data_IF_279739409940
#
_entry.id   IF_279739409940
#
_cell.length_a   1.000
_cell.length_b   1.000
_cell.length_c   1.000
_cell.angle_alpha   90.00
_cell.angle_beta   90.00
_cell.angle_gamma   90.00
#
_symmetry.space_group_name_H-M   'P 1'
#
loop_
_entity.id
_entity.type
_entity.pdbx_description
1 polymer ?
#
# COMPACT_ATOMS: atom_id res chain seq x y z
N UNK A 1 -6.62 -5.99 -0.59
CA UNK A 1 -5.61 -5.24 0.06
C UNK A 1 -4.14 -5.23 0.18
N UNK A 2 -3.88 -3.95 0.10
CA UNK A 2 -2.65 -3.46 0.32
C UNK A 2 -2.05 -3.27 1.64
N UNK A 3 -0.99 -3.85 2.39
CA UNK A 3 -0.95 -3.22 3.47
C UNK A 3 0.84 -2.61 3.61
N UNK A 4 0.98 -1.20 3.97
CA UNK A 4 2.21 -0.45 3.90
C UNK A 4 2.49 0.55 5.13
N UNK A 5 3.67 0.74 5.08
CA UNK A 5 3.41 2.05 5.72
C UNK A 5 3.29 2.87 6.18
N UNK A 6 2.58 3.90 7.16
CA UNK A 6 2.08 5.14 7.55
C UNK A 6 2.87 5.81 8.97
N UNK A 7 3.47 6.52 9.09
CA UNK A 7 4.52 7.56 9.55
C UNK A 7 5.34 6.23 10.98
N UNK A 8 5.97 5.08 10.32
CA UNK A 8 6.46 4.04 11.43
C UNK A 8 7.27 4.73 12.71
N UNK A 9 7.59 5.67 12.57
CA UNK A 9 8.13 7.06 13.23
C UNK A 9 9.62 5.95 14.14
N UNK A 10 10.05 5.52 15.33
CA UNK A 10 11.35 4.62 16.12
C UNK A 10 10.65 3.25 15.86
N UNK A 11 9.54 2.92 15.60
CA UNK A 11 8.99 1.45 15.34
C UNK A 11 9.35 0.73 13.98
N UNK A 12 10.11 -0.29 13.85
CA UNK A 12 9.76 -1.13 12.60
C UNK A 12 8.59 -1.04 11.89
N UNK A 13 8.61 -0.96 10.70
CA UNK A 13 7.52 -0.86 9.97
C UNK A 13 6.84 -2.53 10.04
N UNK A 14 7.62 -3.33 9.79
CA UNK A 14 7.13 -4.68 9.41
C UNK A 14 6.20 -5.34 11.08
N UNK A 15 6.80 -4.89 11.99
CA UNK A 15 6.31 -5.16 13.33
C UNK A 15 4.72 -4.86 13.65
N UNK A 16 4.69 -3.11 12.98
CA UNK A 16 2.97 -2.50 12.82
C UNK A 16 2.47 -3.41 11.97
N UNK A 17 3.06 -3.64 10.36
CA UNK A 17 2.32 -4.96 9.45
C UNK A 17 1.91 -5.85 10.19
N UNK A 18 2.90 -6.55 10.43
CA UNK A 18 2.69 -7.98 11.21
C UNK A 18 0.99 -7.59 12.14
N UNK A 19 0.70 -7.06 13.03
CA UNK A 19 0.16 -6.64 14.11
C UNK A 19 -1.26 -7.20 12.78
N UNK A 20 -1.60 -6.15 12.21
CA UNK A 20 -2.61 -5.45 10.94
C UNK A 20 -2.19 -6.97 10.29
N UNK A 21 -1.59 -7.94 9.84
CA UNK A 21 -1.30 -9.37 8.68
C UNK A 21 -2.41 -10.10 10.05
N UNK A 22 -1.91 -9.98 11.43
CA UNK A 22 -2.53 -10.87 12.57
C UNK A 22 -4.41 -11.23 12.40
N UNK A 23 -4.95 -9.78 12.36
CA UNK A 23 -5.86 -9.26 12.05
C UNK A 23 -6.65 -9.79 10.91
N UNK A 24 -5.92 -9.46 9.75
CA UNK A 24 -6.52 -10.04 8.42
C UNK A 24 -6.53 -11.34 7.80
N UNK A 25 -5.30 -12.06 8.62
CA UNK A 25 -5.64 -13.65 8.29
C UNK A 25 -6.35 -14.31 9.22
N UNK A 26 -6.61 -13.81 10.41
CA UNK A 26 -7.72 -14.13 11.08
C UNK A 26 -9.32 -14.28 10.60
N UNK A 27 -9.37 -13.35 9.25
CA UNK A 27 -10.66 -12.98 8.38
C UNK A 27 -10.19 -14.18 7.22
N UNK A 28 -9.82 -15.07 7.25
CA UNK A 28 -9.40 -16.33 6.49
C UNK A 28 -8.69 -15.84 5.09
N UNK A 29 -8.14 -14.54 5.09
CA UNK A 29 -7.27 -13.68 3.98
C UNK A 29 -5.82 -14.27 3.89
N UNK A 30 -5.41 -14.53 3.11
CA UNK A 30 -3.82 -15.01 2.69
C UNK A 30 -2.81 -13.59 1.87
N UNK A 31 -1.71 -13.59 2.33
CA UNK A 31 -1.00 -12.66 2.47
C UNK A 31 -0.52 -13.65 0.24
N UNK A 32 -0.40 -12.61 -0.35
CA UNK A 32 -0.27 -13.27 -1.95
C UNK A 32 1.14 -12.60 -2.02
N UNK A 33 1.58 -13.17 -3.27
CA UNK A 33 2.54 -13.01 -4.17
C UNK A 33 2.14 -11.55 -5.06
N UNK A 34 3.13 -10.74 -5.49
CA UNK A 34 2.55 -9.84 -6.52
C UNK A 34 2.37 -10.39 -7.73
N UNK A 35 2.80 -11.32 -8.20
CA UNK A 35 2.38 -12.04 -9.21
C UNK A 35 1.48 -12.39 -9.70
N UNK A 36 0.83 -13.25 -8.36
CA UNK A 36 -0.76 -13.82 -7.99
C UNK A 36 -1.49 -12.50 -8.31
N UNK A 37 -1.74 -11.26 -7.25
CA UNK A 37 -2.57 -10.19 -7.35
C UNK A 37 -2.82 -10.02 -9.32
N UNK A 38 -1.56 -9.76 -10.12
CA UNK A 38 -1.78 -9.47 -11.12
C UNK A 38 -2.79 -10.76 -12.32
N UNK A 39 -2.89 -11.37 -11.62
CA UNK A 39 -3.58 -12.89 -12.48
C UNK A 39 -5.04 -12.77 -12.65
N UNK A 40 -5.67 -11.73 -11.71
CA UNK A 40 -7.03 -11.76 -11.82
C UNK A 40 -8.01 -12.48 -11.72
N UNK A 41 -7.33 -13.59 -10.64
CA UNK A 41 -7.71 -14.38 -10.04
C UNK A 41 -8.59 -13.88 -8.68
N UNK A 42 -9.90 -14.25 -8.71
CA UNK A 42 -10.95 -13.58 -7.18
C UNK A 42 -10.61 -14.31 -6.65
N UNK A 43 -9.27 -14.76 -6.10
CA UNK A 43 -8.63 -15.28 -4.96
C UNK A 43 -8.51 -14.06 -4.04
N UNK A 44 -9.38 -14.38 -2.75
CA UNK A 44 -9.36 -13.49 -1.56
C UNK A 44 -7.61 -13.21 -0.63
N UNK A 45 -7.13 -12.08 -0.57
CA UNK A 45 -5.99 -12.22 -0.49
C UNK A 45 -5.75 -10.56 0.10
N UNK A 46 -4.15 -10.50 0.52
CA UNK A 46 -3.57 -9.39 0.75
C UNK A 46 -2.10 -9.29 0.02
N UNK A 47 -1.64 -8.28 0.03
CA UNK A 47 -0.26 -8.26 -0.29
C UNK A 47 -0.03 -6.85 0.97
N UNK A 48 1.62 -7.46 0.66
CA UNK A 48 2.46 -6.07 2.05
C UNK A 48 3.49 -5.79 0.63
N UNK A 49 4.14 -4.46 1.35
CA UNK A 49 4.73 -3.25 0.57
C UNK A 49 5.18 -2.51 1.79
N UNK A 50 5.69 -2.27 2.78
CA UNK A 50 6.00 -1.61 3.32
C UNK A 50 6.63 -0.51 2.54
N UNK A 51 7.31 0.37 1.90
CA UNK A 51 7.40 1.28 0.82
C UNK A 51 5.73 1.94 0.36
N UNK A 52 5.67 3.06 1.48
CA UNK A 52 4.54 3.70 0.98
C UNK A 52 3.83 4.37 -0.54
N UNK A 53 5.20 4.31 -1.24
CA UNK A 53 5.02 4.95 -2.76
C UNK A 53 5.13 3.46 -3.52
N UNK A 54 6.00 2.90 -3.56
CA UNK A 54 5.33 1.50 -3.61
C UNK A 54 4.49 0.73 -3.80
N UNK A 55 3.65 0.31 -2.41
CA UNK A 55 2.35 0.15 -2.34
C UNK A 55 1.25 1.37 -3.14
N UNK A 56 1.58 2.74 -3.59
CA UNK A 56 0.39 2.95 -3.77
C UNK A 56 0.91 2.80 -5.77
N UNK A 57 1.97 2.86 -6.33
CA UNK A 57 2.22 2.42 -7.67
C UNK A 57 1.72 1.16 -8.02
N UNK A 58 2.12 0.12 -7.02
CA UNK A 58 1.51 -1.26 -6.68
C UNK A 58 -0.02 -1.09 -7.11
N UNK A 59 -0.72 -0.83 -6.48
CA UNK A 59 -2.17 -0.72 -6.24
C UNK A 59 -3.02 -0.12 -7.59
N UNK A 60 -1.97 0.77 -8.09
CA UNK A 60 -2.68 1.33 -9.55
C UNK A 60 -1.79 0.50 -10.18
N UNK A 61 -1.19 0.06 -10.87
CA UNK A 61 -0.67 -0.76 -12.04
C UNK A 61 -1.32 -2.60 -11.99
N UNK A 62 -1.87 -2.73 -10.99
CA UNK A 62 -2.95 -3.87 -10.73
C UNK A 62 -4.49 -3.92 -11.05
N UNK A 63 -4.69 -2.17 -11.13
CA UNK A 63 -6.18 -1.96 -11.45
C UNK A 63 -6.60 -1.97 -12.44
N UNK A 64 -7.61 -2.58 -13.17
CA UNK A 64 -8.42 -2.94 -13.91
C UNK A 64 -9.45 -1.28 -14.43
N UNK A 65 -9.62 -1.66 -15.75
CA UNK A 65 -10.41 -0.53 -16.48
C UNK A 65 -11.71 -0.66 -15.84
N UNK A 66 -12.03 0.15 -14.74
CA UNK A 66 -13.39 0.24 -14.06
C UNK A 66 -13.35 0.11 -12.55
N UNK A 67 -12.14 -0.37 -11.70
CA UNK A 67 -11.69 -0.37 -10.76
C UNK A 67 -11.25 0.39 -9.85
N UNK A 68 -11.52 1.23 -9.04
CA UNK A 68 -11.66 2.07 -7.61
C UNK A 68 -10.58 1.65 -6.68
N UNK A 69 -9.29 2.75 -6.91
CA UNK A 69 -8.14 2.26 -5.85
C UNK A 69 -8.47 3.43 -4.33
N UNK A 70 -9.03 2.84 -3.58
CA UNK A 70 -8.87 4.15 -2.27
C UNK A 70 -7.24 3.88 -1.48
N UNK A 71 -6.73 4.84 -1.18
CA UNK A 71 -5.35 5.11 -0.20
C UNK A 71 -5.71 5.55 0.62
N UNK A 72 -5.73 5.28 2.05
CA UNK A 72 -6.14 5.08 3.68
C UNK A 72 -5.14 5.68 4.01
N UNK A 73 -5.15 6.49 5.35
CA UNK A 73 -4.53 6.62 6.25
C UNK A 73 -3.63 7.82 6.52
N UNK A 74 -3.12 8.94 5.53
CA UNK A 74 -2.80 10.12 5.72
C UNK A 74 -3.80 11.59 5.52
N UNK A 75 -4.73 11.36 4.91
CA UNK A 75 -5.59 12.36 4.38
C UNK A 75 -4.92 13.55 3.88
N UNK A 76 -4.67 14.61 4.19
CA UNK A 76 -4.09 16.14 3.85
C UNK A 76 -2.87 16.42 4.59
N UNK A 77 -2.24 15.38 4.82
CA UNK A 77 -0.98 14.87 5.29
C UNK A 77 0.25 14.82 4.18
N UNK A 78 1.33 16.00 4.04
CA UNK A 78 2.55 15.66 2.96
C UNK A 78 3.89 15.15 3.17
N UNK A 79 3.75 14.34 4.70
CA UNK A 79 5.05 13.95 5.23
C UNK A 79 4.67 12.78 5.78
N UNK A 80 6.15 11.69 5.82
CA UNK A 80 5.94 10.44 6.57
C UNK A 80 7.10 10.32 7.56
N UNK A 81 7.18 10.30 8.64
CA UNK A 81 7.99 10.40 9.79
C UNK A 81 8.73 8.44 9.61
N UNK A 82 9.47 8.72 9.21
CA UNK A 82 10.68 7.40 9.62
C UNK A 82 11.75 8.13 10.70
N UNK A 83 12.01 7.20 11.38
CA UNK A 83 12.77 7.84 12.78
C UNK A 83 12.05 8.36 13.57
N UNK A 84 13.04 9.38 13.37
CA UNK A 84 12.95 11.11 14.31
C UNK A 84 12.59 11.69 12.75
N UNK A 85 12.88 11.29 11.70
CA UNK A 85 12.87 12.62 10.36
C UNK A 85 11.59 12.88 9.77
N UNK A 86 11.17 13.90 9.30
CA UNK A 86 9.99 14.16 8.83
C UNK A 86 10.47 14.02 7.15
N UNK A 87 10.09 13.67 6.25
CA UNK A 87 9.99 13.12 4.87
C UNK A 87 9.65 13.98 4.25
N UNK A 88 9.20 14.48 2.88
CA UNK A 88 8.37 15.15 2.57
C UNK A 88 7.54 13.88 1.21
N UNK A 89 6.03 13.29 1.65
CA UNK A 89 5.50 12.63 0.93
C UNK A 89 4.07 12.97 0.39
N UNK A 90 3.46 13.16 0.09
CA UNK A 90 1.99 13.45 -0.13
C UNK A 90 1.24 12.28 -1.09
N UNK A 91 0.36 11.26 -0.75
CA UNK A 91 -0.19 10.43 -1.43
C UNK A 91 -0.86 10.68 -2.57
N UNK A 92 -1.28 12.02 -2.94
CA UNK A 92 -1.75 12.48 -4.11
C UNK A 92 -0.72 12.82 -5.26
N UNK A 93 0.43 13.52 -4.53
CA UNK A 93 1.58 13.53 -5.74
C UNK A 93 1.85 12.36 -5.99
N UNK A 94 2.41 11.12 -5.10
CA UNK A 94 2.57 9.91 -6.02
C UNK A 94 1.62 8.78 -6.39
N UNK A 95 0.76 9.25 -6.43
CA UNK A 95 -0.74 8.52 -7.16
C UNK A 95 -0.55 9.36 -8.59
N UNK A 96 -0.49 10.61 -8.63
CA UNK A 96 -0.48 11.14 -9.75
C UNK A 96 0.66 10.73 -10.70
N UNK A 97 2.01 10.47 -9.88
CA UNK A 97 3.14 10.21 -10.71
C UNK A 97 2.89 8.82 -11.31
N UNK A 98 2.08 7.81 -10.72
CA UNK A 98 2.13 6.03 -10.41
C UNK A 98 0.89 6.50 -11.85
N UNK A 99 -0.18 6.85 -12.03
CA UNK A 99 -1.16 7.07 -12.75
C UNK A 99 -0.31 7.74 -14.42
N UNK A 100 0.47 8.52 -14.09
CA UNK A 100 1.40 8.89 -15.45
C UNK A 100 2.06 8.18 -16.09
N UNK A 101 2.66 7.07 -15.11
CA UNK A 101 3.18 5.61 -15.75
C UNK A 101 2.76 4.96 -16.41
N UNK A 102 1.27 4.78 -16.07
CA UNK A 102 0.32 3.73 -16.46
C UNK A 102 -0.55 4.03 -17.51
N UNK A 103 -0.68 5.42 -17.85
CA UNK A 103 -0.80 5.86 -19.32
C UNK A 103 0.09 6.53 -20.18
N UNK A 104 1.07 6.59 -19.73
CA UNK A 104 1.97 6.74 -21.05
C UNK A 104 2.42 5.46 -21.66
#
# INVERSE_FOLDING_TARGET
VIITSDNPRTEAPEKIIGQIETGVQAQGYRCLETGEAAAGNDTPGYLVEPDRRKAIALGIRTALAGDTVLIAGKGHETYQIIGERKVTFDDRRETRAALDLVNG
#
